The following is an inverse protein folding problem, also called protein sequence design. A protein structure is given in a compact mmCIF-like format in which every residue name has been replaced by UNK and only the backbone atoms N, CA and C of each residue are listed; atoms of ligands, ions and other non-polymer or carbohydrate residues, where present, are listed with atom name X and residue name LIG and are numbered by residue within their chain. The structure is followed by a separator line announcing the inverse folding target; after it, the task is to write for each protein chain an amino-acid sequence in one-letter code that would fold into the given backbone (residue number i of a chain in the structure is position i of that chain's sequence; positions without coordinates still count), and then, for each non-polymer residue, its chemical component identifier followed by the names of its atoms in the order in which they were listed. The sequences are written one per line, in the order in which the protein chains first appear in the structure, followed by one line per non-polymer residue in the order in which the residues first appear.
data_IF_954948712533
#
_entry.id   IF_954948712533
#
_cell.length_a   1.000
_cell.length_b   1.000
_cell.length_c   1.000
_cell.angle_alpha   90.00
_cell.angle_beta   90.00
_cell.angle_gamma   90.00
#
_symmetry.space_group_name_H-M   'P 1'
#
loop_
_entity.id
_entity.type
_entity.pdbx_description
1 polymer ?
#
# COMPACT_ATOMS: atom_id res chain seq x y z
N UNK A 1 2.76 -8.24 -1.94
CA UNK A 1 3.80 -7.61 -0.59
C UNK A 1 4.67 -6.55 -1.71
N UNK A 2 5.06 -6.61 -2.97
CA UNK A 2 5.77 -5.57 -3.87
C UNK A 2 5.15 -5.29 -4.73
N UNK A 3 5.65 -3.43 -5.76
CA UNK A 3 5.13 -3.64 -6.83
C UNK A 3 5.68 -4.69 -8.21
N UNK A 4 6.74 -5.28 -7.48
CA UNK A 4 6.71 -6.82 -8.30
C UNK A 4 6.26 -7.94 -9.07
N UNK A 5 6.13 -8.30 -7.32
CA UNK A 5 4.66 -9.45 -7.21
C UNK A 5 3.69 -8.81 -8.13
N UNK A 6 3.08 -7.40 -7.54
CA UNK A 6 1.87 -6.78 -8.21
C UNK A 6 2.06 -7.60 -9.78
N UNK A 7 3.48 -6.32 -10.22
CA UNK A 7 3.56 -6.91 -11.76
C UNK A 7 3.14 -8.18 -11.98
N UNK A 8 3.69 -9.77 -11.37
CA UNK A 8 3.69 -10.54 -11.84
C UNK A 8 2.56 -11.30 -11.78
N UNK A 9 1.58 -11.32 -10.74
CA UNK A 9 0.51 -11.73 -10.23
C UNK A 9 -0.76 -11.11 -11.81
N UNK A 10 -0.16 -9.59 -12.04
CA UNK A 10 -1.70 -8.72 -12.97
C UNK A 10 -0.82 -9.83 -14.43
N UNK A 11 0.07 -9.87 -14.79
CA UNK A 11 0.52 -10.38 -16.27
C UNK A 11 0.44 -11.78 -16.21
N UNK A 12 0.13 -12.51 -14.64
CA UNK A 12 0.14 -13.77 -15.08
C UNK A 12 -1.52 -14.16 -15.19
N UNK A 13 -2.35 -13.46 -15.09
CA UNK A 13 -3.65 -13.25 -15.26
C UNK A 13 -4.50 -13.53 -13.89
N UNK A 14 -3.93 -13.62 -12.54
CA UNK A 14 -4.41 -13.60 -11.33
C UNK A 14 -5.77 -12.90 -11.10
N UNK A 15 -5.20 -11.62 -11.50
CA UNK A 15 -6.45 -10.67 -11.64
C UNK A 15 -7.52 -10.91 -12.43
N UNK A 16 -8.42 -10.79 -11.73
CA UNK A 16 -10.23 -10.84 -12.05
C UNK A 16 -11.14 -9.69 -12.11
N UNK A 17 -11.93 -9.57 -12.95
CA UNK A 17 -13.17 -8.49 -12.60
C UNK A 17 -13.47 -8.50 -11.23
N UNK A 18 -13.90 -7.17 -10.40
CA UNK A 18 -14.23 -7.14 -9.46
C UNK A 18 -13.17 -7.46 -8.24
N UNK A 19 -12.08 -7.75 -8.70
CA UNK A 19 -11.11 -7.37 -7.74
C UNK A 19 -10.37 -6.58 -7.37
N UNK A 20 -9.77 -6.45 -6.13
CA UNK A 20 -9.03 -5.19 -5.05
C UNK A 20 -7.76 -5.47 -5.27
N UNK A 21 -6.58 -4.95 -6.08
CA UNK A 21 -5.45 -5.37 -6.01
C UNK A 21 -4.69 -4.44 -4.84
N UNK A 22 -4.14 -4.89 -3.76
CA UNK A 22 -3.59 -4.49 -2.52
C UNK A 22 -1.62 -4.42 -2.70
N UNK A 23 -1.41 -3.34 -3.22
CA UNK A 23 0.18 -3.32 -3.41
C UNK A 23 0.48 -2.58 -1.66
N UNK A 24 1.12 -3.26 -1.19
CA UNK A 24 1.76 -3.01 0.28
C UNK A 24 3.24 -3.26 0.17
N UNK A 25 3.63 -2.30 1.66
CA UNK A 25 4.78 -2.16 1.76
C UNK A 25 5.31 -1.06 0.79
N UNK A 26 5.03 -0.48 0.38
CA UNK A 26 5.63 0.88 -1.14
C UNK A 26 5.30 1.96 -0.33
N UNK A 27 5.12 2.38 0.67
CA UNK A 27 4.78 3.52 1.59
C UNK A 27 6.09 3.98 2.27
N UNK A 28 6.31 5.30 2.75
CA UNK A 28 7.61 5.76 3.03
C UNK A 28 8.44 5.15 3.49
N UNK A 29 7.96 4.52 4.76
CA UNK A 29 8.98 3.52 5.14
C UNK A 29 9.33 1.71 4.68
N UNK A 30 8.12 1.42 4.11
CA UNK A 30 8.18 0.08 3.72
C UNK A 30 9.53 -0.16 2.72
N UNK A 31 8.97 0.78 1.31
CA UNK A 31 9.75 1.13 0.09
C UNK A 31 10.90 0.96 0.06
N UNK A 32 12.08 2.13 1.18
CA UNK A 32 11.40 2.92 1.67
C UNK A 32 11.06 4.06 0.25
N UNK A 33 11.26 5.25 0.67
CA UNK A 33 10.88 6.74 -0.08
C UNK A 33 9.40 6.95 -0.87
N UNK A 34 8.93 5.77 -0.69
CA UNK A 34 7.22 6.05 -1.29
C UNK A 34 7.23 6.01 -3.25
N UNK A 35 7.81 5.26 -3.62
CA UNK A 35 8.01 5.00 -4.96
C UNK A 35 6.81 5.62 -5.82
N UNK A 36 6.34 6.20 -7.05
CA UNK A 36 5.49 6.15 -7.84
C UNK A 36 5.48 5.17 -8.30
N UNK A 37 4.31 4.80 -8.76
CA UNK A 37 4.21 3.27 -9.67
C UNK A 37 2.86 3.55 -10.66
N UNK A 38 3.98 3.32 -12.13
CA UNK A 38 2.93 3.43 -13.28
C UNK A 38 2.29 2.02 -13.91
N UNK A 39 3.70 1.18 -13.96
CA UNK A 39 3.41 -0.31 -14.05
C UNK A 39 2.08 -1.19 -13.73
N UNK A 40 1.78 -0.58 -12.74
CA UNK A 40 0.49 -1.64 -12.01
C UNK A 40 -0.66 -1.08 -12.73
N UNK A 41 -0.72 0.12 -13.09
CA UNK A 41 -1.83 1.22 -13.53
C UNK A 41 -2.15 0.52 -15.12
N UNK A 42 -0.88 0.71 -15.40
CA UNK A 42 -0.74 0.40 -16.98
C UNK A 42 -1.11 -0.97 -17.39
N UNK A 43 -0.83 -2.05 -17.02
CA UNK A 43 -0.93 -2.86 -16.80
C UNK A 43 -2.54 -3.75 -16.81
N UNK A 44 -2.90 -3.42 -15.44
CA UNK A 44 -4.65 -3.35 -15.58
C UNK A 44 -5.52 -2.41 -17.10
N UNK A 45 -5.09 -1.56 -17.24
CA UNK A 45 -5.79 -0.97 -18.17
C UNK A 45 -5.18 -1.55 -19.51
N UNK A 46 -4.14 -2.16 -19.86
CA UNK A 46 -4.05 -3.07 -20.44
C UNK A 46 -4.17 -4.18 -21.10
N UNK A 47 -4.89 -5.02 -19.98
CA UNK A 47 -5.35 -5.94 -19.89
C UNK A 47 -7.17 -6.11 -20.21
N UNK A 48 -7.85 -4.49 -20.41
CA UNK A 48 -9.13 -4.34 -20.26
C UNK A 48 -9.96 -4.08 -18.53
N UNK A 49 -8.88 -4.45 -17.54
CA UNK A 49 -9.66 -4.29 -16.47
C UNK A 49 -9.68 -2.90 -15.82
N UNK A 50 -9.39 -1.71 -16.53
CA UNK A 50 -9.04 -0.81 -15.99
C UNK A 50 -10.68 0.11 -15.01
N UNK A 51 -11.96 -0.63 -15.39
CA UNK A 51 -13.15 -0.42 -14.77
C UNK A 51 -13.81 -1.12 -14.00
N UNK A 52 -13.40 -2.29 -13.66
CA UNK A 52 -13.72 -3.54 -13.15
C UNK A 52 -12.71 -3.80 -12.44
N UNK A 53 -11.28 -3.14 -11.34
CA UNK A 53 -10.69 -3.39 -10.95
C UNK A 53 -10.12 -2.38 -10.33
N UNK A 54 -10.05 -2.66 -8.93
CA UNK A 54 -9.57 -1.22 -8.12
C UNK A 54 -7.89 -1.71 -7.82
N UNK A 55 -7.43 -0.75 -7.38
CA UNK A 55 -5.65 -0.47 -6.96
C UNK A 55 -5.53 0.42 -5.77
N UNK A 56 -4.76 -0.40 -5.32
CA UNK A 56 -5.08 -0.21 -3.76
C UNK A 56 -3.78 0.35 -2.93
N UNK A 57 -2.44 1.40 -2.71
CA UNK A 57 -1.89 1.34 -2.43
C UNK A 57 -0.96 2.35 -1.32
N UNK A 58 -0.38 1.34 0.17
CA UNK A 58 0.56 2.50 0.20
C UNK A 58 1.37 3.40 0.03
N UNK A 59 1.85 3.40 -1.10
CA UNK A 59 2.87 3.77 -2.00
C UNK A 59 2.34 5.51 -2.88
N UNK A 60 2.70 5.08 -3.87
CA UNK A 60 2.05 6.41 -5.35
C UNK A 60 1.70 5.64 -6.34
N UNK A 61 0.68 5.53 -6.99
CA UNK A 61 0.37 6.04 -7.97
C UNK A 61 0.57 6.82 -9.21
N UNK A 62 0.73 6.79 -9.92
CA UNK A 62 1.01 8.08 -11.41
C UNK A 62 0.11 7.96 -11.78
N UNK A 63 -0.22 9.43 -12.04
CA UNK A 63 -1.57 10.62 -12.45
C UNK A 63 -1.88 10.65 -13.74
N UNK A 64 -1.45 9.27 -14.86
CA UNK A 64 -1.90 9.08 -15.80
C UNK A 64 -2.79 7.68 -15.68
N UNK A 65 -3.14 7.39 -14.71
CA UNK A 65 -4.42 6.51 -14.02
C UNK A 65 -5.85 6.34 -14.34
N UNK A 66 -6.12 5.38 -15.04
CA UNK A 66 -8.09 5.64 -15.53
C UNK A 66 -8.28 4.45 -14.10
N UNK A 67 -9.44 4.60 -14.09
CA UNK A 67 -9.60 3.88 -12.70
C UNK A 67 -10.28 4.07 -11.36
N UNK A 68 -10.16 2.97 -10.82
CA UNK A 68 -10.35 3.67 -9.03
C UNK A 68 -8.68 2.87 -8.68
N UNK A 69 -8.18 3.91 -8.33
CA UNK A 69 -6.81 4.25 -8.58
C UNK A 69 -6.24 5.00 -6.23
N UNK A 70 -5.88 4.06 -5.83
CA UNK A 70 -5.93 4.73 -4.60
C UNK A 70 -4.35 4.82 -3.83
N UNK A 71 -4.13 5.81 -3.48
CA UNK A 71 -2.59 5.67 -3.34
C UNK A 71 -2.23 6.41 -1.34
N UNK A 72 -1.59 6.58 -1.02
CA UNK A 72 -1.13 7.35 0.46
C UNK A 72 -2.20 6.40 1.24
N UNK A 73 -2.25 5.44 1.31
CA UNK A 73 -3.32 4.91 2.40
C UNK A 73 -2.25 4.50 3.36
N UNK A 74 -2.83 5.14 4.57
CA UNK A 74 -1.76 5.22 6.23
C UNK A 74 -2.91 5.30 7.52
N UNK A 75 -1.95 4.39 8.15
CA UNK A 75 -0.88 4.26 8.27
C UNK A 75 -0.22 3.22 7.29
N UNK A 76 0.50 3.03 7.00
CA UNK A 76 1.41 2.31 6.29
C UNK A 76 1.26 1.13 6.63
N UNK A 77 1.68 -0.21 5.72
CA UNK A 77 1.90 -1.58 6.08
C UNK A 77 2.80 -1.69 6.79
N UNK A 78 4.23 -1.17 6.81
CA UNK A 78 5.41 -1.27 7.76
C UNK A 78 5.28 -0.51 9.09
N UNK A 79 4.11 0.20 9.06
CA UNK A 79 3.63 0.70 10.49
C UNK A 79 2.73 0.01 11.55
N UNK A 80 2.41 -0.93 10.35
CA UNK A 80 0.87 -1.83 11.67
C UNK A 80 -0.58 -1.64 10.59
N UNK A 81 -0.08 -0.32 9.78
CA UNK A 81 -1.81 0.05 9.54
C UNK A 81 -2.66 -1.41 9.16
N UNK A 82 -4.17 -1.67 8.94
CA UNK A 82 -4.93 -1.96 8.62
C UNK A 82 -4.57 -2.87 6.97
N UNK A 83 -4.32 -1.88 6.09
CA UNK A 83 -3.59 -2.30 4.50
C UNK A 83 -2.56 -3.25 4.55
N UNK A 84 -1.56 -3.40 5.88
CA UNK A 84 -0.68 -4.59 5.92
C UNK A 84 -1.31 -5.66 6.76
N UNK A 85 -2.51 -5.71 6.90
CA UNK A 85 -2.97 -6.82 7.89
C UNK A 85 -4.11 -7.83 6.95
N UNK A 86 -4.46 -7.22 5.53
CA UNK A 86 -5.23 -7.93 4.67
C UNK A 86 -4.77 -9.09 4.24
N UNK A 87 -5.54 -9.60 3.91
CA UNK A 87 -5.12 -11.11 3.50
C UNK A 87 -6.09 -11.22 2.03
N UNK A 88 -5.70 -12.07 0.95
CA UNK A 88 -6.28 -12.51 0.01
C UNK A 88 -7.37 -13.25 0.35
N UNK A 89 -8.74 -12.49 -0.16
CA UNK A 89 -10.13 -12.41 0.03
C UNK A 89 -10.99 -12.11 0.61
N UNK A 90 -10.50 -10.92 1.77
CA UNK A 90 -11.30 -10.00 2.39
C UNK A 90 -11.90 -9.06 1.58
N UNK A 91 -12.84 -8.48 1.95
CA UNK A 91 -13.90 -7.73 1.07
C UNK A 91 -13.46 -6.42 1.56
N UNK A 92 -13.28 -5.51 0.26
CA UNK A 92 -13.09 -3.81 -0.03
C UNK A 92 -14.14 -3.01 -0.28
N UNK A 93 -14.92 -2.13 0.81
CA UNK A 93 -15.74 -1.65 0.51
C UNK A 93 -15.15 -0.09 -0.41
N UNK A 94 -15.31 0.12 -1.24
CA UNK A 94 -14.95 1.83 -1.82
C UNK A 94 -16.25 2.20 -2.13
N UNK A 95 -16.21 3.40 -1.20
CA UNK A 95 -17.49 4.42 -1.51
C UNK A 95 -17.15 5.99 -1.96
N UNK A 96 -17.15 6.64 -3.04
CA UNK A 96 -16.50 7.54 -3.60
C UNK A 96 -16.87 8.53 -2.96
N UNK A 97 -18.68 8.46 -2.86
CA UNK A 97 -19.33 9.74 -2.69
C UNK A 97 -19.06 10.23 -0.93
N UNK A 98 -19.04 9.12 -0.11
CA UNK A 98 -18.89 9.37 1.01
C UNK A 98 -17.49 9.70 1.36
N UNK A 99 -16.06 9.14 0.28
CA UNK A 99 -15.08 9.21 1.11
C UNK A 99 -14.64 8.27 1.80
N UNK A 100 -14.95 6.94 1.82
CA UNK A 100 -15.14 5.60 2.79
C UNK A 100 -13.76 4.34 1.78
N UNK A 101 -12.90 4.34 2.19
CA UNK A 101 -12.18 3.21 2.07
C UNK A 101 -11.94 2.06 3.23
N UNK A 102 -13.11 1.32 3.44
CA UNK A 102 -12.92 0.12 4.70
C UNK A 102 -13.15 -1.26 3.91
N UNK A 103 -12.68 -2.45 5.14
CA UNK A 103 -12.50 -3.48 4.76
C UNK A 103 -13.79 -4.15 5.60
N UNK A 104 -14.31 -5.19 5.05
CA UNK A 104 -15.28 -6.12 5.91
C UNK A 104 -14.56 -6.90 7.29
N UNK A 105 -13.98 -6.91 7.96
CA UNK A 105 -13.67 -7.44 9.15
C UNK A 105 -14.04 -6.45 10.17
N UNK A 106 -14.32 -7.08 11.58
CA UNK A 106 -14.76 -7.00 12.39
C UNK A 106 -13.30 -6.52 13.16
N UNK A 107 -13.77 -5.75 14.69
CA UNK A 107 -12.18 -4.96 15.11
C UNK A 107 -11.83 -6.36 16.02
N UNK A 108 -12.47 -7.36 16.21
CA UNK A 108 -11.71 -8.25 17.42
C UNK A 108 -10.99 -9.28 15.81
N UNK A 109 -11.29 -9.25 14.81
CA UNK A 109 -10.59 -9.69 13.78
C UNK A 109 -9.34 -9.52 13.22
N UNK A 110 -9.42 -7.96 13.16
CA UNK A 110 -8.29 -6.98 12.89
C UNK A 110 -7.26 -7.19 14.39
N UNK A 111 -7.83 -6.70 15.43
CA UNK A 111 -7.01 -7.18 16.80
C UNK A 111 -6.12 -8.56 16.76
N UNK A 112 -6.63 -9.89 16.33
CA UNK A 112 -6.41 -10.79 16.37
C UNK A 112 -5.57 -11.00 15.28
N UNK A 113 -5.66 -10.57 14.05
CA UNK A 113 -4.44 -10.65 12.77
C UNK A 113 -3.37 -9.39 13.98
N UNK A 114 -3.61 -8.30 14.04
CA UNK A 114 -2.40 -7.75 14.52
C UNK A 114 -1.36 -7.67 15.26
N UNK A 115 -1.95 -8.85 16.35
CA UNK A 115 -1.12 -9.82 17.16
C UNK A 115 -0.34 -10.35 16.91
N UNK A 116 -0.56 -11.22 15.63
CA UNK A 116 0.24 -12.05 15.08
C UNK A 116 1.09 -11.25 13.49
N UNK A 117 0.66 -10.17 13.72
CA UNK A 117 1.43 -9.47 12.43
C UNK A 117 2.69 -9.00 12.96
N UNK A 118 4.05 -9.21 11.96
CA UNK A 118 5.26 -8.74 12.01
C UNK A 118 5.21 -7.76 10.57
N UNK A 119 5.91 -6.85 10.55
CA UNK A 119 5.98 -6.02 9.61
C UNK A 119 7.03 -6.25 8.88
N UNK A 120 6.93 -6.70 7.51
CA UNK A 120 7.96 -6.97 6.30
C UNK A 120 8.70 -5.98 6.31
N UNK A 121 10.06 -5.87 6.33
CA UNK A 121 10.96 -4.64 6.35
C UNK A 121 11.80 -5.32 5.33
N UNK A 122 11.99 -4.66 4.38
CA UNK A 122 12.79 -4.54 2.79
C UNK A 122 14.24 -4.89 3.64
N UNK A 123 14.81 -5.48 2.61
CA UNK A 123 16.66 -4.68 2.92
C UNK A 123 16.89 -3.95 1.96
N UNK A 124 17.69 -2.91 2.74
CA UNK A 124 18.14 -1.65 1.49
C UNK A 124 19.26 -1.14 1.34
N UNK A 125 20.06 -1.30 0.18
CA UNK A 125 21.38 -0.98 0.15
C UNK A 125 21.64 0.84 0.20
N UNK A 126 22.49 0.97 1.03
CA UNK A 126 22.77 2.32 0.88
C UNK A 126 22.37 2.70 2.74
N UNK A 127 23.19 3.80 3.14
CA UNK A 127 23.03 5.00 4.30
C UNK A 127 21.67 5.51 4.36
N UNK A 128 21.72 6.33 2.82
CA UNK A 128 20.36 7.35 2.67
C UNK A 128 19.35 6.79 3.33
N UNK A 129 18.75 5.89 2.49
CA UNK A 129 17.80 5.44 2.35
C UNK A 129 17.32 4.58 3.93
N UNK A 130 18.41 3.99 4.33
CA UNK A 130 18.48 3.71 5.98
C UNK A 130 18.11 4.49 6.56
N UNK A 131 18.63 5.56 6.54
CA UNK A 131 18.23 7.27 7.24
C UNK A 131 17.10 7.61 7.25
N UNK A 132 16.43 7.59 6.24
CA UNK A 132 14.98 8.11 5.39
C UNK A 132 14.17 7.23 6.22
N UNK A 133 14.25 6.24 6.38
CA UNK A 133 13.21 5.12 6.66
C UNK A 133 13.13 5.47 8.21
N UNK A 134 14.05 5.72 9.14
CA UNK A 134 14.26 5.87 10.37
C UNK A 134 13.75 7.39 10.61
N UNK A 135 13.95 8.53 10.48
CA UNK A 135 13.39 9.80 10.05
C UNK A 135 11.74 10.27 9.43
N UNK A 136 11.38 9.47 8.70
CA UNK A 136 10.26 9.80 7.94
C UNK A 136 8.83 9.73 8.24
N UNK A 137 7.86 10.53 8.36
CA UNK A 137 7.18 10.66 8.88
C UNK A 137 5.82 9.52 7.38
N UNK A 138 4.41 9.07 8.61
CA UNK A 138 4.07 8.79 7.66
C UNK A 138 3.32 9.72 6.31
N UNK A 139 2.79 8.94 4.99
CA UNK A 139 1.92 9.53 4.66
C UNK A 139 1.10 10.63 4.74
N UNK A 140 -0.17 10.54 5.46
CA UNK A 140 -0.88 11.52 6.01
C UNK A 140 -0.02 12.82 6.84
N UNK A 141 1.11 12.50 6.91
CA UNK A 141 2.05 13.85 7.41
C UNK A 141 2.65 14.49 6.39
N UNK A 142 2.66 13.78 5.43
CA UNK A 142 3.09 14.85 3.95
C UNK A 142 4.82 13.87 4.19
N UNK A 143 5.13 12.88 4.77
CA UNK A 143 5.93 12.24 4.55
C UNK A 143 7.20 13.12 4.54
N UNK A 144 7.24 13.84 5.71
CA UNK A 144 8.63 14.71 6.20
C UNK A 144 9.50 14.34 6.81
N UNK A 145 10.73 14.78 6.60
CA UNK A 145 11.71 13.94 7.85
C UNK A 145 11.78 14.86 8.78
N UNK A 146 11.62 13.83 10.11
CA UNK A 146 11.68 14.78 11.44
C UNK A 146 13.11 14.94 11.94
N UNK A 147 13.03 16.41 12.01
CA UNK A 147 14.50 16.85 12.31
C UNK A 147 14.65 16.92 13.83
N UNK A 148 13.84 16.88 14.54
CA UNK A 148 14.71 16.27 15.95
C UNK A 148 14.21 14.69 16.10
N UNK A 149 15.74 14.44 16.93
CA UNK A 149 15.58 12.86 17.60
C UNK A 149 14.55 12.83 18.89
N UNK A 150 14.05 12.24 19.04
CA UNK A 150 13.17 11.78 20.33
C UNK A 150 14.09 11.41 21.14
N UNK A 151 14.41 11.72 22.09
CA UNK A 151 15.35 11.84 22.99
C UNK A 151 14.70 10.62 24.04
N UNK A 152 15.24 9.09 23.72
CA UNK A 152 14.94 7.88 24.07
C UNK A 152 15.51 6.85 23.36
N UNK A 153 16.69 6.21 23.18
CA UNK A 153 16.86 4.75 23.46
C UNK A 153 18.55 4.99 23.56
#
# INVERSE_FOLDING_TARGET
NSQQEAITGITGGKVKEGDVVVIRYEGPRGGPGMQEMLAPTSLIMGMGLGDNVALITDGRFSGATRGASIGHVSPEAAEGGVIGLLEDGDIIDLDVDNYILSVRLSDEEIEARRKQFKPYIKDIQGSWLKQYRQLVTNASNGAVLRTEFEEGC
#
